data_IF_758597270984
#
_entry.id   IF_758597270984
#
_cell.length_a   1.000
_cell.length_b   1.000
_cell.length_c   1.000
_cell.angle_alpha   90.00
_cell.angle_beta   90.00
_cell.angle_gamma   90.00
#
_symmetry.space_group_name_H-M   'P 1'
#
loop_
_entity.id
_entity.type
_entity.pdbx_description
1 polymer ?
#
# COMPACT_ATOMS: atom_id res chain seq x y z
N UNK A 1 18.15 -24.67 26.85
CA UNK A 1 17.60 -23.01 26.73
C UNK A 1 18.02 -22.13 25.57
N UNK A 2 17.16 -22.16 24.54
CA UNK A 2 17.83 -21.10 23.57
C UNK A 2 16.93 -20.32 23.69
N UNK A 3 17.04 -19.40 23.59
CA UNK A 3 16.10 -17.97 23.12
C UNK A 3 15.97 -17.82 21.89
N UNK A 4 14.32 -17.89 21.60
CA UNK A 4 13.84 -17.73 20.18
C UNK A 4 14.48 -16.32 19.60
N UNK A 5 14.65 -16.35 18.21
CA UNK A 5 14.87 -15.02 17.72
C UNK A 5 13.96 -14.07 17.91
N UNK A 6 14.26 -12.68 18.44
CA UNK A 6 13.13 -11.69 18.69
C UNK A 6 12.56 -11.82 17.58
N UNK A 7 11.04 -11.40 16.78
CA UNK A 7 10.96 -11.62 15.35
C UNK A 7 11.27 -9.35 15.44
N UNK A 8 11.07 -9.23 14.46
CA UNK A 8 11.55 -7.65 13.74
C UNK A 8 10.72 -6.59 14.64
N UNK A 9 10.75 -5.93 15.29
CA UNK A 9 10.61 -4.81 15.88
C UNK A 9 9.80 -4.22 14.76
N UNK A 10 8.75 -3.60 14.76
CA UNK A 10 8.64 -2.93 13.62
C UNK A 10 8.33 -0.93 14.02
N UNK A 11 8.77 -0.19 13.73
CA UNK A 11 8.80 1.23 13.86
C UNK A 11 8.15 1.96 12.40
N UNK A 12 7.12 1.27 12.79
CA UNK A 12 6.18 1.67 11.76
C UNK A 12 5.98 3.17 11.21
N UNK A 13 6.67 4.25 12.00
CA UNK A 13 6.61 5.45 12.04
C UNK A 13 7.74 5.98 11.05
N UNK A 14 9.17 5.65 11.27
CA UNK A 14 10.19 5.82 10.41
C UNK A 14 10.07 5.69 8.95
N UNK A 15 9.75 4.43 8.60
CA UNK A 15 9.65 3.91 7.01
C UNK A 15 8.30 4.61 6.82
N UNK A 16 6.77 4.73 7.55
CA UNK A 16 5.74 5.82 7.54
C UNK A 16 5.99 7.34 6.83
N UNK A 17 7.13 7.85 7.30
CA UNK A 17 7.50 9.43 7.70
C UNK A 17 8.58 9.10 6.20
N UNK A 18 9.38 8.45 5.94
CA UNK A 18 10.17 8.43 4.81
C UNK A 18 9.44 8.28 3.57
N UNK A 19 7.85 7.46 3.22
CA UNK A 19 7.12 6.62 2.38
C UNK A 19 6.50 8.65 2.10
N UNK A 20 5.74 9.01 2.92
CA UNK A 20 4.99 10.09 2.93
C UNK A 20 5.89 11.47 2.75
N UNK A 21 7.36 11.42 2.75
CA UNK A 21 7.87 12.68 2.22
C UNK A 21 8.14 12.21 0.85
N UNK A 22 8.64 10.78 0.25
CA UNK A 22 9.08 10.83 -1.26
C UNK A 22 7.32 11.28 -2.12
N UNK A 23 6.36 10.67 -1.52
CA UNK A 23 4.99 10.99 -1.92
C UNK A 23 4.53 12.25 -2.01
N UNK A 24 5.40 13.46 -1.18
CA UNK A 24 4.89 14.62 -1.54
C UNK A 24 5.59 15.29 -2.36
N UNK A 25 6.51 14.53 -3.21
CA UNK A 25 6.95 15.20 -4.83
C UNK A 25 6.38 14.48 -5.95
N UNK A 26 5.24 13.54 -5.61
CA UNK A 26 4.09 13.11 -7.06
C UNK A 26 4.03 14.55 -7.70
N UNK A 27 3.78 14.48 -8.79
CA UNK A 27 2.97 16.17 -9.77
C UNK A 27 1.50 15.88 -8.87
N UNK A 28 0.68 16.98 -9.32
CA UNK A 28 0.00 18.13 -8.82
C UNK A 28 -1.57 17.51 -8.89
N UNK A 29 -1.60 16.49 -9.93
CA UNK A 29 -2.61 15.46 -10.04
C UNK A 29 -2.96 14.59 -9.48
N UNK A 30 -1.92 14.05 -8.43
CA UNK A 30 -1.85 13.07 -7.45
C UNK A 30 -2.41 13.52 -5.78
N UNK A 31 -3.30 13.31 -5.45
CA UNK A 31 -3.83 13.56 -3.63
C UNK A 31 -3.54 12.16 -3.19
N UNK A 32 -2.99 12.33 -1.61
CA UNK A 32 -2.17 11.71 -0.92
C UNK A 32 -2.83 11.99 0.07
N UNK A 33 -2.79 10.28 1.09
CA UNK A 33 -3.48 10.59 2.51
C UNK A 33 -2.93 9.84 2.88
N UNK A 34 -2.04 9.87 4.60
CA UNK A 34 -1.85 9.16 5.11
C UNK A 34 -2.32 9.05 6.66
N UNK A 35 -2.06 7.49 6.94
CA UNK A 35 -2.12 7.61 8.48
C UNK A 35 -3.79 7.26 8.50
N UNK A 36 -4.86 7.22 7.51
CA UNK A 36 -6.33 7.44 7.41
C UNK A 36 -6.94 6.12 7.72
N UNK A 37 -8.47 5.94 8.71
CA UNK A 37 -9.36 5.08 8.86
C UNK A 37 -10.56 5.69 8.81
N UNK A 38 -10.89 4.83 7.72
CA UNK A 38 -12.54 4.99 7.15
C UNK A 38 -13.85 4.23 8.15
N UNK A 39 -13.16 4.58 9.28
CA UNK A 39 -14.30 3.91 10.33
C UNK A 39 -14.59 2.45 10.28
N UNK A 40 -13.89 1.98 9.68
CA UNK A 40 -13.35 0.32 9.01
C UNK A 40 -12.30 -0.02 10.38
N UNK A 41 -12.05 -1.40 9.78
CA UNK A 41 -11.33 -2.41 10.94
C UNK A 41 -9.81 -1.99 9.96
N UNK A 42 -8.99 -1.72 9.15
CA UNK A 42 -8.01 -1.35 8.72
C UNK A 42 -7.63 0.24 8.62
N UNK A 43 -6.50 0.21 9.30
CA UNK A 43 -5.59 1.80 8.94
C UNK A 43 -4.80 1.52 7.80
N UNK A 44 -4.93 2.68 6.84
CA UNK A 44 -4.61 2.81 5.69
C UNK A 44 -3.16 3.76 5.91
N UNK A 45 -1.85 2.84 5.47
CA UNK A 45 -0.60 3.81 5.80
C UNK A 45 -0.54 4.82 5.06
N UNK A 46 -1.05 4.38 3.48
CA UNK A 46 -1.06 5.74 2.38
C UNK A 46 -2.34 5.39 1.53
N UNK A 47 -3.10 6.22 1.06
CA UNK A 47 -4.04 6.21 0.25
C UNK A 47 -3.72 7.04 -0.80
N UNK A 48 -3.62 6.96 -2.27
CA UNK A 48 -2.93 8.18 -3.11
C UNK A 48 -4.07 7.54 -4.71
N UNK A 49 -4.80 8.97 -4.51
CA UNK A 49 -5.59 9.26 -5.51
C UNK A 49 -4.54 9.56 -6.98
N UNK A 50 -4.33 8.65 -8.14
CA UNK A 50 -3.93 9.34 -8.66
C UNK A 50 -4.39 8.85 -10.49
N UNK A 51 -3.91 10.00 -11.68
CA UNK A 51 -4.74 9.51 -12.73
C UNK A 51 -5.69 8.28 -13.46
N UNK A 52 -4.90 7.35 -12.94
CA UNK A 52 -5.33 5.87 -13.35
C UNK A 52 -5.84 4.91 -12.33
N UNK A 53 -6.42 5.57 -11.56
CA UNK A 53 -7.01 4.51 -10.20
C UNK A 53 -6.20 5.09 -8.85
N UNK A 54 -6.76 4.48 -7.63
CA UNK A 54 -6.74 4.47 -6.42
C UNK A 54 -5.56 3.64 -6.31
N UNK A 55 -4.09 4.09 -5.27
CA UNK A 55 -3.90 2.83 -4.79
C UNK A 55 -3.78 2.87 -3.46
N UNK A 56 -3.52 1.65 -2.91
CA UNK A 56 -3.43 1.46 -1.34
C UNK A 56 -2.28 1.02 -0.73
N UNK A 57 -1.21 1.69 -0.34
CA UNK A 57 0.03 1.46 -0.28
C UNK A 57 0.54 1.07 1.59
N UNK A 58 0.28 -0.32 1.63
CA UNK A 58 1.26 -0.68 2.95
C UNK A 58 2.59 -0.93 3.22
N UNK A 59 2.98 -0.21 4.19
CA UNK A 59 4.78 0.05 4.09
C UNK A 59 5.50 -1.14 4.98
N UNK A 60 6.37 -1.29 4.83
CA UNK A 60 7.63 -2.07 5.61
C UNK A 60 8.77 -2.23 5.47
N UNK A 61 8.94 -1.88 6.96
CA UNK A 61 10.39 -1.78 7.54
C UNK A 61 11.49 -3.00 7.74
N UNK A 62 11.06 -3.90 7.34
CA UNK A 62 11.55 -5.43 8.15
C UNK A 62 13.19 -5.17 8.13
N UNK A 63 14.23 -5.84 8.79
CA UNK A 63 15.33 -6.03 8.63
C UNK A 63 15.78 -7.46 7.79
N UNK A 64 16.51 -7.83 7.66
CA UNK A 64 17.02 -8.87 6.55
C UNK A 64 15.96 -8.99 5.06
N UNK A 65 15.77 -10.14 5.03
CA UNK A 65 15.33 -10.09 3.34
C UNK A 65 13.83 -11.23 3.45
N UNK A 66 12.69 -11.08 2.17
CA UNK A 66 11.77 -11.81 2.25
C UNK A 66 12.00 -12.61 0.92
N UNK A 67 11.53 -14.02 0.74
CA UNK A 67 11.16 -14.56 -0.36
C UNK A 67 9.53 -14.45 -0.57
N UNK A 68 9.12 -15.02 -1.92
CA UNK A 68 7.90 -15.33 -2.64
C UNK A 68 7.96 -16.72 -2.58
N UNK A 69 6.77 -17.70 -2.08
CA UNK A 69 6.67 -19.13 -2.73
C UNK A 69 4.96 -19.42 -2.60
N UNK A 70 4.69 -19.53 -3.84
CA UNK A 70 3.48 -20.00 -4.02
C UNK A 70 2.55 -18.77 -3.63
N UNK A 71 3.19 -17.64 -4.16
CA UNK A 71 1.96 -16.81 -3.67
C UNK A 71 2.09 -15.79 -2.44
N UNK A 72 2.83 -16.90 -1.66
CA UNK A 72 2.54 -16.35 -0.19
C UNK A 72 4.45 -15.15 0.09
N UNK A 73 4.10 -14.45 0.56
CA UNK A 73 5.88 -14.19 1.72
C UNK A 73 6.23 -14.88 2.56
N UNK A 74 6.97 -15.54 2.52
CA UNK A 74 7.87 -16.10 3.70
C UNK A 74 9.36 -15.18 4.02
N UNK A 75 9.93 -15.72 5.04
CA UNK A 75 10.99 -15.21 5.47
C UNK A 75 12.49 -16.47 4.96
N UNK A 76 13.43 -15.97 4.76
CA UNK A 76 14.66 -16.67 4.80
C UNK A 76 14.43 -18.37 5.67
N UNK A 77 14.21 -19.57 5.16
CA UNK A 77 13.80 -20.70 6.29
C UNK A 77 12.48 -21.43 5.97
N UNK A 78 11.68 -20.63 5.24
CA UNK A 78 9.98 -20.60 4.75
C UNK A 78 9.22 -20.17 5.94
N UNK A 79 9.34 -19.57 7.28
CA UNK A 79 8.47 -19.08 7.63
C UNK A 79 7.58 -18.24 7.10
N UNK A 80 6.30 -18.00 7.40
CA UNK A 80 5.32 -16.77 7.26
C UNK A 80 5.14 -15.87 8.26
N UNK A 81 4.87 -14.71 8.22
CA UNK A 81 4.73 -13.97 9.30
C UNK A 81 3.49 -14.24 9.57
N UNK A 82 3.24 -13.98 11.62
CA UNK A 82 2.40 -14.18 12.56
C UNK A 82 0.63 -13.49 11.78
N UNK A 83 1.34 -12.14 10.52
CA UNK A 83 0.07 -11.38 9.99
C UNK A 83 0.49 -11.26 8.58
N UNK A 84 -0.08 -11.73 7.86
CA UNK A 84 0.08 -11.96 6.48
C UNK A 84 0.16 -10.68 5.70
N UNK A 85 0.82 -9.65 5.54
CA UNK A 85 1.02 -8.82 4.80
C UNK A 85 0.45 -8.55 3.51
N UNK A 86 0.67 -9.50 2.76
CA UNK A 86 -0.34 -9.46 1.33
C UNK A 86 -1.57 -9.48 1.38
N UNK A 87 -2.05 -9.85 2.17
CA UNK A 87 -3.62 -10.28 2.53
C UNK A 87 -3.99 -9.10 3.46
N UNK A 88 -3.44 -8.22 4.15
CA UNK A 88 -3.53 -6.88 4.71
C UNK A 88 -3.78 -5.65 3.93
N UNK A 89 -2.89 -5.49 3.23
CA UNK A 89 -3.19 -4.69 1.79
C UNK A 89 -4.30 -5.14 1.08
N UNK A 90 -4.82 -6.50 0.72
CA UNK A 90 -5.63 -6.77 0.32
C UNK A 90 -7.26 -6.37 0.81
N UNK A 91 -7.64 -6.73 2.24
CA UNK A 91 -8.40 -6.66 3.10
C UNK A 91 -8.76 -5.29 3.06
N UNK A 92 -7.82 -4.27 3.64
CA UNK A 92 -7.85 -3.06 3.19
C UNK A 92 -8.27 -2.20 2.29
N UNK A 93 -7.80 -2.79 0.71
CA UNK A 93 -8.38 -2.01 -0.46
C UNK A 93 -9.66 -2.81 -0.65
N UNK A 94 -10.20 -3.77 0.10
CA UNK A 94 -11.69 -4.27 0.22
C UNK A 94 -12.32 -3.38 0.81
N UNK A 95 -11.80 -2.48 1.92
CA UNK A 95 -12.67 -1.52 2.79
C UNK A 95 -12.88 -0.62 2.09
N UNK A 96 -11.59 0.07 0.95
CA UNK A 96 -11.76 1.63 0.63
C UNK A 96 -12.73 1.05 -0.90
N UNK A 97 -12.46 -0.19 -1.23
CA UNK A 97 -13.48 -0.11 -2.53
C UNK A 97 -15.10 -0.13 -1.69
N UNK A 98 -15.24 -1.00 -0.95
CA UNK A 98 -16.74 -0.20 -0.58
C UNK A 98 -17.26 1.03 -0.07
N UNK A 99 -15.61 1.50 0.43
CA UNK A 99 -16.02 2.76 0.97
C UNK A 99 -16.25 4.11 -0.18
N UNK A 100 -15.86 3.60 -1.32
CA UNK A 100 -15.90 4.36 -2.47
C UNK A 100 -17.39 4.05 -3.16
N UNK A 101 -17.91 2.91 -3.48
CA UNK A 101 -18.91 2.54 -4.12
C UNK A 101 -20.34 3.17 -3.40
N UNK A 102 -20.00 3.15 -1.86
CA UNK A 102 -20.86 3.89 -0.85
C UNK A 102 -21.04 5.00 -0.88
N UNK A 103 -20.54 5.59 -1.52
CA UNK A 103 -19.85 7.57 -2.28
C UNK A 103 -20.49 7.45 -3.54
N UNK A 104 -21.13 6.41 -4.30
CA UNK A 104 -21.55 6.24 -5.64
C UNK A 104 -20.12 6.82 -6.47
N UNK A 105 -19.22 6.40 -6.32
CA UNK A 105 -18.27 6.57 -6.88
C UNK A 105 -17.35 5.12 -7.35
N UNK A 106 -17.94 4.31 -7.39
CA UNK A 106 -18.18 3.07 -7.94
C UNK A 106 -17.23 2.33 -9.45
N UNK A 107 -16.98 1.71 -9.29
CA UNK A 107 -15.73 1.09 -10.82
C UNK A 107 -14.43 1.43 -11.05
N UNK A 108 -13.93 2.65 -9.90
CA UNK A 108 -12.39 2.70 -9.95
C UNK A 108 -11.46 1.95 -9.73
N UNK A 109 -10.29 2.12 -10.84
CA UNK A 109 -9.72 1.12 -10.64
C UNK A 109 -9.11 1.12 -9.07
N UNK A 110 -8.62 -0.22 -8.67
CA UNK A 110 -8.06 0.07 -6.72
C UNK A 110 -7.03 -0.92 -7.01
N UNK A 111 -5.87 -0.38 -6.29
CA UNK A 111 -4.81 -1.33 -6.85
C UNK A 111 -3.87 -1.23 -5.37
N UNK A 112 -3.52 -2.44 -4.85
CA UNK A 112 -2.73 -3.03 -3.54
C UNK A 112 -1.03 -2.72 -3.95
N UNK A 113 -0.52 -2.04 -2.87
CA UNK A 113 1.06 -2.07 -3.50
C UNK A 113 1.29 -2.41 -1.93
N UNK A 114 2.64 -3.05 -1.60
CA UNK A 114 3.10 -3.52 -0.47
C UNK A 114 4.86 -3.24 -1.05
N UNK A 115 5.09 -2.02 0.11
CA UNK A 115 6.10 -1.36 -0.47
C UNK A 115 7.58 -1.79 0.66
N UNK A 116 8.57 -2.12 0.54
CA UNK A 116 9.44 -2.70 1.58
C UNK A 116 10.79 -2.08 1.36
N UNK A 117 11.16 -0.90 2.68
CA UNK A 117 12.04 0.07 2.40
C UNK A 117 13.19 -0.58 3.13
N UNK A 118 13.50 -1.13 3.90
CA UNK A 118 15.06 -1.83 4.19
C UNK A 118 15.30 -3.19 3.65
N UNK A 119 13.98 -4.16 3.59
CA UNK A 119 13.94 -5.40 3.37
C UNK A 119 14.43 -5.75 2.17
N UNK A 120 15.25 -6.69 2.00
CA UNK A 120 15.79 -7.20 0.78
C UNK A 120 14.62 -8.46 0.12
N UNK A 121 14.48 -7.31 -1.27
CA UNK A 121 13.41 -8.55 -2.32
C UNK A 121 14.00 -9.09 -2.84
N UNK A 122 13.44 -10.36 -3.81
CA UNK A 122 14.11 -11.16 -4.81
C UNK A 122 14.38 -10.17 -5.97
N UNK A 123 13.00 -8.83 -5.94
CA UNK A 123 12.98 -8.16 -7.70
C UNK A 123 12.96 -6.94 -7.02
N UNK A 124 12.97 -6.33 -7.47
CA UNK A 124 12.61 -4.33 -7.28
C UNK A 124 11.27 -4.04 -6.92
N UNK A 125 10.83 -4.63 -8.23
CA UNK A 125 9.13 -4.56 -8.61
C UNK A 125 8.43 -5.90 -9.07
N UNK A 126 7.49 -6.49 -8.43
CA UNK A 126 6.51 -7.69 -9.03
C UNK A 126 5.26 -7.95 -8.73
N UNK A 127 4.65 -8.74 -9.36
CA UNK A 127 3.01 -8.80 -8.97
C UNK A 127 3.26 -9.93 -8.32
N UNK A 128 2.97 -10.14 -7.20
CA UNK A 128 2.37 -11.68 -6.17
C UNK A 128 0.62 -11.42 -5.43
N UNK A 129 -0.12 -12.53 -6.64
CA UNK A 129 -1.31 -12.57 -6.14
C UNK A 129 -1.93 -11.14 -6.53
N UNK A 130 -1.71 -10.07 -7.41
CA UNK A 130 -2.43 -9.18 -7.73
C UNK A 130 -2.30 -7.92 -6.91
N UNK A 131 -1.02 -8.44 -5.88
CA UNK A 131 -0.39 -7.27 -5.39
C UNK A 131 0.80 -6.94 -6.00
N UNK A 132 1.07 -5.33 -5.87
CA UNK A 132 2.37 -5.57 -6.47
C UNK A 132 3.36 -4.88 -5.56
N UNK A 133 4.38 -5.82 -5.93
CA UNK A 133 5.10 -5.56 -4.35
C UNK A 133 6.61 -4.76 -4.73
N UNK A 134 6.97 -3.86 -4.32
CA UNK A 134 8.37 -2.66 -4.52
C UNK A 134 9.35 -2.77 -3.56
N UNK A 135 10.56 -2.02 -4.05
CA UNK A 135 11.44 -0.93 -2.88
C UNK A 135 11.01 -0.12 -2.57
N UNK A 136 11.26 0.53 -1.80
CA UNK A 136 10.74 2.19 -1.50
C UNK A 136 11.09 2.85 -2.21
N UNK A 137 12.51 2.61 -2.90
CA UNK A 137 12.87 3.83 -4.36
C UNK A 137 12.51 3.53 -5.96
N UNK A 138 11.57 2.38 -5.50
CA UNK A 138 10.77 2.00 -7.24
C UNK A 138 9.37 2.59 -6.81
N UNK A 139 8.48 2.80 -5.26
CA UNK A 139 7.21 3.57 -5.25
C UNK A 139 6.63 4.20 -6.40
N UNK A 140 7.30 5.92 -6.54
CA UNK A 140 7.02 6.67 -7.65
C UNK A 140 7.27 6.25 -9.12
N UNK A 141 7.75 5.26 -9.36
CA UNK A 141 8.17 4.04 -10.56
C UNK A 141 6.72 3.87 -10.97
N UNK A 142 5.98 2.95 -9.67
CA UNK A 142 4.90 2.13 -9.45
C UNK A 142 3.27 2.91 -9.58
N UNK A 143 3.76 4.08 -9.06
CA UNK A 143 2.31 4.89 -9.07
C UNK A 143 2.16 5.43 -10.64
N UNK A 144 3.11 5.90 -11.15
CA UNK A 144 3.59 6.31 -12.49
C UNK A 144 2.95 5.97 -13.53
N UNK A 145 3.29 4.22 -13.41
CA UNK A 145 3.17 3.23 -14.21
C UNK A 145 1.78 3.31 -14.70
N UNK A 146 1.64 3.12 -16.15
CA UNK A 146 -0.13 3.55 -16.42
C UNK A 146 -0.12 2.00 -16.46
N UNK A 147 -1.39 1.55 -15.67
CA UNK A 147 -1.51 0.17 -15.70
C UNK A 147 -2.86 0.07 -16.98
N UNK A 148 -4.18 1.26 -16.34
CA UNK A 148 -5.23 1.73 -16.82
C UNK A 148 -5.84 2.57 -17.49
N UNK A 149 -6.61 2.82 -18.07
CA UNK A 149 -7.50 4.13 -18.74
C UNK A 149 -7.52 5.23 -17.71
N UNK A 150 -6.97 6.50 -18.22
CA UNK A 150 -7.19 7.65 -17.58
C UNK A 150 -8.42 7.89 -16.53
N UNK A 151 -8.38 7.87 -15.63
CA UNK A 151 -10.06 8.25 -14.76
C UNK A 151 -10.30 9.62 -15.42
N UNK A 152 -11.91 10.20 -15.14
CA UNK A 152 -12.37 11.61 -15.20
C UNK A 152 -11.93 12.00 -13.85
N UNK A 153 -11.31 13.67 -13.87
CA UNK A 153 -10.94 14.44 -13.08
C UNK A 153 -11.97 14.87 -12.15
N UNK A 154 -13.56 14.93 -12.47
CA UNK A 154 -13.99 15.09 -11.53
C UNK A 154 -14.76 13.70 -11.14
N UNK A 155 -14.27 12.50 -11.40
CA UNK A 155 -14.80 11.52 -9.87
C UNK A 155 -13.19 11.44 -9.17
N UNK A 156 -12.10 11.72 -9.61
CA UNK A 156 -11.38 11.84 -8.49
C UNK A 156 -11.20 12.70 -7.73
N UNK A 157 -11.62 13.86 -7.87
CA UNK A 157 -11.97 15.03 -7.13
C UNK A 157 -12.95 14.73 -6.19
N UNK A 158 -14.31 13.73 -6.78
CA UNK A 158 -15.36 13.57 -5.93
C UNK A 158 -15.06 12.32 -4.76
N UNK A 159 -13.71 11.53 -5.04
CA UNK A 159 -13.47 10.72 -3.95
C UNK A 159 -12.40 11.65 -2.99
N UNK A 160 -11.85 12.54 -3.77
CA UNK A 160 -11.32 13.41 -2.91
C UNK A 160 -12.03 13.89 -1.83
N UNK A 161 -12.99 14.85 -1.99
CA UNK A 161 -14.07 15.00 -1.04
C UNK A 161 -14.49 14.07 0.02
N UNK A 162 -14.86 13.07 -0.37
CA UNK A 162 -15.24 12.05 0.52
C UNK A 162 -13.63 11.72 1.62
N UNK A 163 -13.17 11.53 0.89
CA UNK A 163 -11.74 10.88 2.03
C UNK A 163 -11.54 12.18 2.56
N UNK A 164 -11.88 13.05 2.31
CA UNK A 164 -11.28 14.55 3.33
C UNK A 164 -12.37 14.47 4.50
N UNK A 165 -13.63 14.36 4.33
CA UNK A 165 -14.58 14.18 5.40
C UNK A 165 -14.25 13.36 6.43
N UNK A 166 -13.77 12.41 5.99
CA UNK A 166 -13.08 11.32 7.21
C UNK A 166 -12.30 11.50 7.98
N UNK A 167 -11.36 12.79 7.98
CA UNK A 167 -10.24 13.38 8.29
C UNK A 167 -10.95 14.68 9.34
N UNK A 168 -11.97 15.13 9.09
CA UNK A 168 -12.72 16.25 9.97
C UNK A 168 -13.67 15.13 11.11
#
# INVERSE_FOLDING_TARGET
>A
MGRAPAGPFSERGEGEEWVAHELAFLPSNYTVFNGLRLGGKHNFDHIIVAPTGIFVVETKNWQGSVEFKEGRLVFPGGKEPGRPPLRQVKDAAAELIRFIDDAGCGDLPVHSVLCFLKTGLPEDIMNVNGVVVCKGEKLTEVLQETFDEPVAASIRDQVVDELRKVIE
#
